data_IF_610861990181
#
_entry.id   IF_610861990181
#
_cell.length_a   1.000
_cell.length_b   1.000
_cell.length_c   1.000
_cell.angle_alpha   90.00
_cell.angle_beta   90.00
_cell.angle_gamma   90.00
#
_symmetry.space_group_name_H-M   'P 1'
#
loop_
_entity.id
_entity.type
_entity.pdbx_description
1 polymer ?
#
# COMPACT_ATOMS: atom_id res chain seq x y z
N UNK A 1 35.37 23.82 -37.36
CA UNK A 1 34.45 22.57 -37.00
C UNK A 1 32.98 22.10 -37.82
N UNK A 2 32.20 21.43 -38.29
CA UNK A 2 31.79 21.76 -39.21
C UNK A 2 30.35 21.38 -39.13
N UNK A 3 29.37 22.29 -39.32
CA UNK A 3 28.01 22.50 -39.03
C UNK A 3 27.11 20.77 -39.00
N UNK A 4 27.83 20.09 -39.80
CA UNK A 4 27.03 18.54 -39.37
C UNK A 4 27.44 17.94 -38.11
N UNK A 5 29.15 18.05 -37.98
CA UNK A 5 29.61 17.76 -36.81
C UNK A 5 28.80 18.22 -35.44
N UNK A 6 28.32 19.46 -35.05
CA UNK A 6 27.76 20.12 -33.77
C UNK A 6 26.45 19.38 -34.46
N UNK A 7 25.56 19.58 -35.64
CA UNK A 7 24.21 18.62 -35.51
C UNK A 7 24.17 17.25 -35.05
N UNK A 8 25.11 16.85 -35.48
CA UNK A 8 25.41 14.95 -35.19
C UNK A 8 25.35 14.95 -33.52
N UNK A 9 25.82 16.56 -32.74
CA UNK A 9 26.46 16.12 -31.42
C UNK A 9 24.92 16.62 -30.40
N UNK A 10 24.54 17.57 -31.49
CA UNK A 10 23.19 17.64 -30.03
C UNK A 10 22.22 16.79 -30.34
N UNK A 11 22.41 15.74 -31.46
CA UNK A 11 21.15 14.97 -31.82
C UNK A 11 21.75 13.54 -30.63
N UNK A 12 22.82 13.68 -30.43
CA UNK A 12 23.61 12.42 -29.65
C UNK A 12 22.93 12.74 -27.79
N UNK A 13 23.53 14.26 -27.91
CA UNK A 13 23.17 14.80 -26.13
C UNK A 13 21.31 15.23 -25.94
N UNK A 14 20.89 15.19 -27.04
CA UNK A 14 19.61 15.31 -27.18
C UNK A 14 19.03 13.84 -26.81
N UNK A 15 19.53 12.93 -27.19
CA UNK A 15 19.24 11.23 -26.75
C UNK A 15 19.53 11.04 -25.52
N UNK A 16 20.61 11.08 -24.87
CA UNK A 16 21.49 11.08 -24.08
C UNK A 16 20.34 11.83 -22.93
N UNK A 17 19.81 13.26 -23.01
CA UNK A 17 19.32 13.67 -22.05
C UNK A 17 17.88 13.26 -22.22
N UNK A 18 17.11 12.62 -23.15
CA UNK A 18 15.87 12.26 -23.27
C UNK A 18 15.65 10.53 -22.43
N UNK A 19 16.99 9.78 -22.66
CA UNK A 19 16.73 8.72 -22.56
C UNK A 19 16.62 8.50 -20.46
N UNK A 20 18.11 9.78 -20.21
CA UNK A 20 17.99 9.78 -18.30
C UNK A 20 16.85 10.60 -18.12
N UNK A 21 16.14 11.37 -18.83
CA UNK A 21 14.95 11.77 -18.23
C UNK A 21 13.85 10.73 -18.10
N UNK A 22 13.77 9.57 -19.44
CA UNK A 22 12.72 8.77 -18.99
C UNK A 22 13.01 7.85 -18.29
N UNK A 23 14.15 7.24 -17.97
CA UNK A 23 14.77 6.72 -16.60
C UNK A 23 14.24 6.88 -15.31
N UNK A 24 14.31 8.13 -14.97
CA UNK A 24 14.11 9.04 -13.67
C UNK A 24 12.70 9.39 -14.00
N UNK A 25 11.84 9.42 -14.71
CA UNK A 25 10.52 9.48 -14.51
C UNK A 25 10.10 8.49 -14.23
N UNK A 26 10.16 7.35 -14.56
CA UNK A 26 9.87 5.88 -14.35
C UNK A 26 10.21 5.47 -13.01
N UNK A 27 11.38 5.81 -12.43
CA UNK A 27 11.34 5.79 -10.93
C UNK A 27 11.01 6.53 -9.83
N UNK A 28 9.97 7.42 -10.42
CA UNK A 28 9.50 8.33 -9.97
C UNK A 28 8.22 8.02 -9.33
N UNK A 29 7.90 7.18 -10.34
CA UNK A 29 6.45 6.44 -9.91
C UNK A 29 6.21 5.62 -8.68
N UNK A 30 5.84 5.89 -7.60
CA UNK A 30 5.36 4.89 -6.23
C UNK A 30 4.25 3.53 -6.49
N UNK A 31 4.24 3.21 -5.81
CA UNK A 31 3.23 1.64 -6.26
C UNK A 31 2.19 2.04 -5.63
N UNK A 32 1.32 2.43 -6.44
CA UNK A 32 -0.59 2.67 -6.26
C UNK A 32 -1.08 1.76 -5.42
N UNK A 33 -1.65 1.77 -3.78
CA UNK A 33 -2.13 0.88 -3.47
C UNK A 33 -3.60 0.94 -3.06
N UNK A 34 -4.24 0.23 -3.67
CA UNK A 34 -5.75 0.55 -3.38
C UNK A 34 -6.83 -0.64 -2.57
N UNK A 35 -7.48 0.22 -1.52
CA UNK A 35 -8.24 -0.65 -0.88
C UNK A 35 -9.93 -0.54 -0.87
N UNK A 36 -10.46 -2.00 -0.82
CA UNK A 36 -11.74 -1.97 -1.07
C UNK A 36 -12.65 -3.04 0.06
N UNK A 37 -13.63 -2.67 1.18
CA UNK A 37 -14.31 -1.45 0.43
C UNK A 37 -13.75 -0.38 1.45
N UNK A 38 -13.32 0.65 1.52
CA UNK A 38 -12.89 2.04 1.94
C UNK A 38 -13.31 1.82 3.76
N UNK A 39 -14.50 1.57 3.83
CA UNK A 39 -15.07 1.20 5.56
C UNK A 39 -16.53 0.11 4.95
N UNK A 40 -16.52 -0.34 6.45
CA UNK A 40 -17.10 -1.83 6.95
C UNK A 40 -17.65 -1.49 8.01
N UNK A 41 -19.40 -1.88 8.06
CA UNK A 41 -19.98 -2.11 8.91
C UNK A 41 -20.78 -3.36 9.07
N UNK A 42 -20.12 -4.02 10.10
CA UNK A 42 -20.91 -5.36 10.44
C UNK A 42 -21.21 -5.67 11.78
N UNK A 43 -22.12 -6.56 12.15
CA UNK A 43 -22.86 -7.32 12.99
C UNK A 43 -21.78 -8.03 13.68
N UNK A 44 -21.73 -8.22 14.97
CA UNK A 44 -20.90 -9.21 15.68
C UNK A 44 -21.37 -10.83 15.44
N UNK A 45 -19.94 -11.35 15.01
CA UNK A 45 -20.54 -12.58 14.92
C UNK A 45 -20.33 -12.81 12.98
N UNK A 46 -20.40 -11.98 12.26
CA UNK A 46 -20.06 -11.79 10.71
C UNK A 46 -18.95 -11.91 10.33
N UNK A 47 -18.46 -12.43 8.50
CA UNK A 47 -17.96 -12.08 8.02
C UNK A 47 -17.52 -11.33 7.05
N UNK A 48 -15.68 -11.13 6.82
CA UNK A 48 -16.31 -10.18 5.36
C UNK A 48 -14.57 -10.33 5.47
N UNK A 49 -14.36 -9.06 4.12
CA UNK A 49 -13.48 -9.18 3.49
C UNK A 49 -13.05 -7.93 3.35
N UNK A 50 -11.45 -7.78 3.71
CA UNK A 50 -11.00 -5.98 3.18
C UNK A 50 -9.60 -7.32 2.14
N UNK A 51 -10.02 -5.90 0.74
CA UNK A 51 -9.25 -6.25 -0.04
C UNK A 51 -7.81 -4.98 -0.43
N UNK A 52 -6.98 -5.52 -1.01
CA UNK A 52 -6.09 -4.44 -1.03
C UNK A 52 -5.24 -4.55 -2.53
N UNK A 53 -5.87 -3.89 -3.86
CA UNK A 53 -4.79 -3.99 -5.12
C UNK A 53 -3.45 -3.25 -4.99
N UNK A 54 -2.53 -3.77 -5.73
CA UNK A 54 -1.30 -2.59 -6.34
C UNK A 54 -1.40 -2.75 -8.09
N UNK A 55 -0.70 -1.52 -7.93
CA UNK A 55 -0.54 -1.77 -9.57
C UNK A 55 0.58 -2.38 -10.08
N UNK A 56 1.31 -2.52 -9.13
CA UNK A 56 2.65 -3.73 -9.67
C UNK A 56 2.56 -4.35 -8.55
N UNK A 57 3.70 -5.65 -9.23
CA UNK A 57 4.44 -6.49 -8.36
C UNK A 57 5.08 -5.92 -7.09
N UNK A 58 4.82 -6.76 -6.19
CA UNK A 58 5.24 -6.74 -4.99
C UNK A 58 5.95 -7.72 -4.41
N UNK A 59 7.46 -7.37 -3.19
CA UNK A 59 8.11 -8.59 -2.95
C UNK A 59 7.15 -9.28 -1.61
N UNK A 60 6.42 -8.18 -1.08
CA UNK A 60 5.66 -8.19 0.41
C UNK A 60 4.26 -7.48 0.56
N UNK A 61 3.44 -7.90 1.17
CA UNK A 61 2.42 -6.84 1.40
C UNK A 61 2.39 -7.43 3.22
N UNK A 62 2.28 -6.44 4.11
CA UNK A 62 1.90 -5.68 5.35
C UNK A 62 0.58 -5.55 5.51
N UNK A 63 0.08 -5.52 6.37
CA UNK A 63 -1.48 -5.79 7.27
C UNK A 63 -1.24 -5.07 8.66
N UNK A 64 -1.67 -3.97 8.66
CA UNK A 64 -2.06 -3.23 10.09
C UNK A 64 -3.16 -3.42 10.41
N UNK A 65 -2.91 -3.25 12.16
CA UNK A 65 -4.23 -2.63 12.88
C UNK A 65 -4.01 -1.37 13.36
N UNK A 66 -4.68 -0.53 13.44
CA UNK A 66 -4.72 0.77 14.44
C UNK A 66 -6.00 1.10 15.36
N UNK A 67 -5.97 0.75 16.67
CA UNK A 67 -6.46 0.46 17.61
C UNK A 67 -7.33 2.36 17.76
N UNK A 68 -8.47 2.15 18.50
CA UNK A 68 -8.97 3.60 19.37
C UNK A 68 -7.94 4.18 20.10
N UNK A 69 -7.42 5.42 19.75
CA UNK A 69 -6.06 5.27 20.26
C UNK A 69 -5.24 5.60 19.80
N UNK A 70 -4.60 5.24 18.71
CA UNK A 70 -3.57 5.69 17.63
C UNK A 70 -2.15 4.64 17.41
N UNK A 71 -2.41 3.84 18.28
CA UNK A 71 -1.52 2.95 18.01
C UNK A 71 -1.56 1.76 16.66
N UNK A 72 -0.60 2.00 15.84
CA UNK A 72 -0.15 0.93 14.63
C UNK A 72 -0.02 -0.40 15.41
N UNK A 73 -0.23 -1.53 15.18
CA UNK A 73 0.19 -2.90 15.35
C UNK A 73 0.43 -3.70 14.00
N UNK A 74 1.03 -3.93 13.61
CA UNK A 74 1.77 -5.09 12.62
C UNK A 74 0.89 -6.59 13.04
N UNK A 75 0.00 -6.86 11.82
CA UNK A 75 -0.75 -7.94 11.88
C UNK A 75 0.31 -9.33 11.44
N UNK A 76 0.23 -9.22 10.12
CA UNK A 76 0.61 -9.79 9.05
C UNK A 76 2.44 -9.19 8.28
N UNK A 77 3.45 -10.02 8.37
CA UNK A 77 4.30 -9.72 7.13
C UNK A 77 3.70 -10.75 5.97
N UNK A 78 3.56 -11.03 4.53
CA UNK A 78 3.29 -11.50 4.05
C UNK A 78 4.02 -11.45 2.58
N UNK A 79 5.48 -12.22 2.58
CA UNK A 79 6.03 -12.63 1.52
C UNK A 79 5.26 -13.41 0.02
N UNK A 80 4.58 -14.57 0.33
CA UNK A 80 3.85 -15.10 -0.23
C UNK A 80 2.81 -16.05 0.85
N UNK A 81 1.96 -16.71 -0.09
CA UNK A 81 0.69 -17.50 0.55
C UNK A 81 -0.38 -17.12 1.12
N UNK A 82 -0.80 -17.73 2.75
CA UNK A 82 -2.08 -16.82 3.51
C UNK A 82 -1.18 -17.39 4.71
N UNK A 83 -1.91 -15.88 5.80
CA UNK A 83 -1.34 -16.16 7.29
C UNK A 83 -2.70 -15.82 8.09
N UNK A 84 -2.67 -16.45 9.40
CA UNK A 84 -3.68 -16.36 10.12
C UNK A 84 -3.19 -16.02 11.50
N UNK A 85 -4.01 -15.02 11.88
CA UNK A 85 -3.91 -14.52 13.58
C UNK A 85 -5.18 -14.34 14.38
N UNK A 86 -5.62 -15.52 15.51
CA UNK A 86 -6.67 -15.61 15.48
C UNK A 86 -8.09 -15.67 14.63
N UNK A 87 -8.88 -15.05 14.55
CA UNK A 87 -10.05 -14.66 14.02
C UNK A 87 -9.40 -14.33 12.23
N UNK A 88 -8.67 -13.56 12.33
CA UNK A 88 -8.14 -12.93 10.83
C UNK A 88 -7.39 -13.91 9.94
N UNK A 89 -7.66 -13.87 8.70
CA UNK A 89 -7.00 -14.33 7.94
C UNK A 89 -6.79 -13.61 6.58
N UNK A 90 -4.90 -13.41 6.53
CA UNK A 90 -4.43 -12.52 5.00
C UNK A 90 -4.06 -13.84 4.19
N UNK A 91 -4.17 -12.98 2.68
CA UNK A 91 -3.39 -14.06 1.73
C UNK A 91 -2.98 -12.70 0.83
N UNK A 92 -1.25 -13.10 0.49
CA UNK A 92 -1.10 -12.39 -1.00
C UNK A 92 -1.40 -13.31 -2.13
N UNK A 93 -1.94 -12.62 -3.18
CA UNK A 93 -2.15 -13.45 -4.81
C UNK A 93 -1.13 -12.44 -5.34
N UNK A 94 0.22 -13.43 -5.85
CA UNK A 94 0.88 -11.96 -6.72
C UNK A 94 0.45 -12.07 -7.83
N UNK A 95 -0.43 -13.09 -8.67
CA UNK A 95 -0.83 -12.98 -10.08
C UNK A 95 -1.94 -11.64 -10.57
N UNK A 96 -3.15 -11.93 -9.28
CA UNK A 96 -3.70 -10.80 -9.31
C UNK A 96 -3.78 -9.59 -8.29
N UNK A 97 -1.82 -9.08 -8.05
CA UNK A 97 -1.55 -8.35 -7.66
C UNK A 97 -2.20 -7.44 -6.70
N UNK A 98 -2.84 -8.62 -5.85
CA UNK A 98 -3.98 -8.42 -4.72
C UNK A 98 -3.68 -8.83 -3.49
N UNK A 99 -3.60 -8.22 -2.24
CA UNK A 99 -3.86 -9.31 -1.23
C UNK A 99 -5.11 -8.84 -0.30
N UNK A 100 -5.53 -10.20 0.67
CA UNK A 100 -7.02 -10.29 1.33
C UNK A 100 -6.59 -9.66 2.42
N UNK A 101 -7.47 -9.51 3.69
CA UNK A 101 -7.54 -9.76 4.69
C UNK A 101 -9.12 -9.91 4.92
N UNK A 102 -9.40 -10.83 5.86
CA UNK A 102 -10.67 -11.83 5.73
C UNK A 102 -10.85 -12.09 7.49
N UNK A 103 -11.89 -11.48 8.06
CA UNK A 103 -12.27 -11.21 9.04
C UNK A 103 -13.51 -12.60 9.73
N UNK A 104 -13.28 -13.49 10.14
CA UNK A 104 -14.21 -14.57 10.49
C UNK A 104 -14.87 -13.87 11.84
N UNK A 105 -16.09 -14.17 12.34
CA UNK A 105 -16.75 -14.38 13.52
C UNK A 105 -16.47 -13.39 13.92
N UNK A 106 -16.47 -12.10 12.95
CA UNK A 106 -16.41 -11.11 14.38
C UNK A 106 -16.60 -10.69 15.02
N UNK A 107 -15.88 -9.78 16.19
CA UNK A 107 -16.32 -9.30 17.47
C UNK A 107 -15.96 -7.77 17.57
N UNK A 108 -16.33 -7.42 19.09
CA UNK A 108 -16.27 -5.64 18.98
C UNK A 108 -15.17 -5.24 18.78
N UNK A 109 -14.17 -6.44 19.42
CA UNK A 109 -12.67 -6.12 19.37
C UNK A 109 -11.78 -5.88 18.24
N UNK A 110 -12.47 -6.17 17.06
CA UNK A 110 -12.36 -6.21 15.62
C UNK A 110 -12.48 -5.47 15.21
N UNK A 111 -12.83 -3.87 16.08
CA UNK A 111 -13.28 -2.56 15.27
C UNK A 111 -12.06 -1.75 15.56
N UNK A 112 -11.74 -1.39 14.39
CA UNK A 112 -10.38 -0.50 14.13
C UNK A 112 -10.29 0.16 12.48
N UNK A 113 -8.88 0.63 12.50
CA UNK A 113 -8.77 0.94 10.92
C UNK A 113 -7.56 -0.17 10.90
N UNK A 114 -7.78 -0.45 9.05
CA UNK A 114 -6.61 -1.87 9.50
C UNK A 114 -6.07 -1.20 7.73
N UNK A 115 -4.90 -1.22 7.81
CA UNK A 115 -3.66 -0.66 6.61
C UNK A 115 -2.91 -1.39 5.65
N UNK A 116 -2.77 -1.52 5.24
CA UNK A 116 -2.40 -2.55 3.73
C UNK A 116 -0.96 -1.49 3.18
N UNK A 117 0.20 -2.12 3.32
CA UNK A 117 1.30 -1.50 3.00
C UNK A 117 1.91 -2.69 2.30
N UNK A 118 2.82 -2.10 1.35
CA UNK A 118 4.07 -2.98 0.05
C UNK A 118 5.47 -2.22 -0.02
N UNK A 119 5.62 -3.43 -0.22
CA UNK A 119 7.63 -2.65 -0.62
C UNK A 119 8.16 -3.04 -2.15
N UNK A 120 7.93 -1.87 -2.96
CA UNK A 120 8.54 -2.54 -4.30
C UNK A 120 9.18 -3.33 -4.70
N UNK A 121 9.48 -3.88 -5.70
CA UNK A 121 10.44 -4.39 -5.75
C UNK A 121 11.51 -3.42 -6.63
N UNK A 122 12.54 -3.09 -6.34
CA UNK A 122 13.28 -2.34 -6.29
C UNK A 122 14.56 -3.10 -7.01
N UNK A 123 14.76 -2.96 -8.06
CA UNK A 123 15.97 -3.15 -8.70
C UNK A 123 17.72 -2.44 -8.34
N UNK A 124 18.36 -2.87 -7.95
CA UNK A 124 19.23 -2.82 -6.90
C UNK A 124 20.26 -1.43 -7.29
N UNK A 125 19.97 -1.01 -8.78
CA UNK A 125 20.46 0.19 -8.86
C UNK A 125 20.26 1.47 -8.69
N UNK A 126 19.21 1.97 -8.43
CA UNK A 126 18.22 3.22 -8.74
C UNK A 126 17.60 3.27 -7.56
N UNK A 127 17.27 2.58 -5.82
CA UNK A 127 16.13 3.05 -4.82
C UNK A 127 16.93 3.96 -3.63
N UNK A 128 16.67 5.12 -3.91
CA UNK A 128 16.89 6.34 -2.83
C UNK A 128 15.82 5.84 -1.66
N UNK A 129 15.73 4.78 -0.69
CA UNK A 129 14.82 4.43 0.55
C UNK A 129 14.66 6.07 1.01
N UNK A 130 13.87 6.57 0.59
CA UNK A 130 13.05 7.79 1.68
C UNK A 130 12.57 7.18 2.70
N UNK A 131 12.74 6.81 3.48
CA UNK A 131 12.49 6.74 5.13
C UNK A 131 11.60 7.73 5.48
N UNK A 132 10.68 8.13 4.75
CA UNK A 132 9.61 9.82 5.75
C UNK A 132 8.79 8.45 6.38
N UNK A 133 10.00 8.55 7.95
CA UNK A 133 8.83 7.70 8.88
C UNK A 133 8.52 9.47 9.57
N UNK A 134 7.45 10.01 9.52
CA UNK A 134 6.55 11.34 9.63
C UNK A 134 5.18 10.38 10.22
N UNK A 135 5.06 9.24 10.82
CA UNK A 135 3.51 9.32 11.82
C UNK A 135 3.60 10.19 12.76
N UNK A 136 2.78 11.57 12.14
CA UNK A 136 3.24 12.63 13.44
C UNK A 136 1.60 12.64 14.10
N UNK A 137 1.28 12.51 15.08
CA UNK A 137 0.18 12.94 16.04
C UNK A 137 -0.81 13.54 15.73
N UNK A 138 -1.69 13.41 14.49
CA UNK A 138 -2.95 14.37 14.63
C UNK A 138 -3.91 13.47 14.08
N UNK A 139 -4.92 13.66 15.04
CA UNK A 139 -6.25 12.94 14.97
C UNK A 139 -7.00 13.00 13.75
N UNK A 140 -7.68 11.93 13.13
CA UNK A 140 -8.12 11.63 11.62
C UNK A 140 -8.71 12.72 11.29
N UNK A 141 -8.30 13.18 10.15
CA UNK A 141 -9.52 14.26 9.29
C UNK A 141 -10.41 13.56 8.43
N UNK A 142 -11.57 13.67 8.57
CA UNK A 142 -13.01 13.08 7.91
C UNK A 142 -13.20 12.65 6.56
N UNK A 143 -11.79 12.56 6.10
CA UNK A 143 -11.53 12.66 4.59
C UNK A 143 -9.76 12.60 4.51
N UNK A 144 -10.12 11.08 4.20
CA UNK A 144 -8.72 10.46 4.48
C UNK A 144 -8.54 10.17 2.55
N UNK A 145 -7.86 10.92 2.00
CA UNK A 145 -7.31 10.63 0.74
C UNK A 145 -5.88 10.28 1.04
N UNK A 146 -5.84 9.15 0.67
CA UNK A 146 -4.74 8.23 0.69
C UNK A 146 -3.44 9.24 -0.42
N UNK A 147 -2.79 9.69 0.23
CA UNK A 147 -2.07 10.55 -0.50
C UNK A 147 -0.32 9.71 -0.59
N UNK A 148 -0.35 8.92 0.38
CA UNK A 148 0.86 7.96 -0.04
C UNK A 148 0.61 6.92 -0.72
N UNK A 149 1.65 6.87 -1.72
CA UNK A 149 1.76 6.15 -2.96
C UNK A 149 2.37 4.90 -2.51
N UNK A 150 1.79 4.43 -1.20
CA UNK A 150 2.62 3.15 -0.70
C UNK A 150 1.44 2.76 0.24
N UNK A 151 0.81 3.02 0.78
CA UNK A 151 -0.12 2.67 1.58
C UNK A 151 -2.09 2.92 1.46
N UNK A 152 -2.24 1.67 1.75
CA UNK A 152 -4.00 2.34 1.75
C UNK A 152 -4.27 2.08 3.32
N UNK A 153 -5.54 2.25 3.48
CA UNK A 153 -6.54 1.86 4.43
C UNK A 153 -7.94 1.63 4.25
N UNK A 154 -8.49 0.68 5.36
CA UNK A 154 -10.28 0.63 5.22
C UNK A 154 -10.48 0.76 6.75
N UNK A 155 -11.79 1.37 6.82
CA UNK A 155 -12.14 1.83 8.51
C UNK A 155 -13.14 0.07 8.76
N UNK A 156 -12.85 -0.95 10.01
CA UNK A 156 -14.06 -1.50 10.35
C UNK A 156 -14.79 -1.34 11.39
N UNK A 157 -16.03 -1.21 11.60
CA UNK A 157 -16.59 -0.84 13.06
C UNK A 157 -17.72 -1.81 12.80
N UNK A 158 -17.73 -2.63 14.09
CA UNK A 158 -18.46 -3.42 15.18
C UNK A 158 -19.43 -2.87 16.08
N UNK A 159 -20.45 -2.14 15.68
CA UNK A 159 -20.87 -1.72 17.19
C UNK A 159 -21.72 -2.43 17.79
N UNK A 160 -21.59 -1.98 19.29
CA UNK A 160 -21.48 -3.28 20.54
C UNK A 160 -23.24 -3.43 20.63
N UNK A 161 -23.68 -4.87 20.60
CA UNK A 161 -25.18 -5.13 20.46
C UNK A 161 -25.75 -4.38 21.73
N UNK A 162 -27.11 -4.09 21.50
CA UNK A 162 -28.10 -3.41 22.15
C UNK A 162 -28.39 -4.20 23.73
N UNK A 163 -27.74 -4.87 24.08
CA UNK A 163 -28.09 -5.93 25.00
C UNK A 163 -27.41 -5.65 26.60
#
# INVERSE_FOLDING_TARGET
MSRATRQSVMKRLLGIVLGLLCTHVYCVRGVQVEQSPPALILQEGASSTMWCNFSTSVNNVQWFRQNPGGRLINLFYIPSGTKWNGNLKATKDPKERRSSLHVSSSQTTNSAIYFCAVEPQCFAGTCSLNTNSQLSSAPPPATLTSQDHHTAFAQLNIPNPPW
#
